data_IF_028615632868
#
_entry.id   IF_028615632868
#
_cell.length_a   1.000
_cell.length_b   1.000
_cell.length_c   1.000
_cell.angle_alpha   90.00
_cell.angle_beta   90.00
_cell.angle_gamma   90.00
#
_symmetry.space_group_name_H-M   'P 1'
#
loop_
_entity.id
_entity.type
_entity.pdbx_description
1 polymer ?
#
# COMPACT_ATOMS: atom_id res chain seq x y z
N UNK A 1 4.04 20.45 -15.83
CA UNK A 1 4.89 19.67 -16.78
C UNK A 1 5.97 18.90 -15.46
N UNK A 2 6.16 17.48 -16.37
CA UNK A 2 6.80 16.71 -15.38
C UNK A 2 7.87 16.97 -13.97
N UNK A 3 8.23 17.95 -14.48
CA UNK A 3 9.41 18.78 -13.96
C UNK A 3 8.90 20.04 -12.42
N UNK A 4 8.22 20.35 -12.64
CA UNK A 4 6.81 21.12 -12.01
C UNK A 4 6.21 20.08 -10.42
N UNK A 5 6.13 18.89 -11.07
CA UNK A 5 6.00 17.66 -10.24
C UNK A 5 6.66 17.35 -9.22
N UNK A 6 7.88 17.16 -9.49
CA UNK A 6 9.96 16.66 -8.73
C UNK A 6 9.53 18.17 -7.76
N UNK A 7 9.38 19.76 -8.04
CA UNK A 7 9.37 20.69 -7.37
C UNK A 7 8.13 20.26 -6.17
N UNK A 8 6.86 19.91 -6.85
CA UNK A 8 5.38 19.46 -5.55
C UNK A 8 5.89 18.83 -4.57
N UNK A 9 6.86 17.69 -5.01
CA UNK A 9 7.00 16.78 -3.70
C UNK A 9 7.83 17.06 -2.96
N UNK A 10 9.01 18.26 -3.21
CA UNK A 10 10.30 19.06 -2.34
C UNK A 10 9.06 19.64 -1.68
N UNK A 11 8.30 20.49 -2.19
CA UNK A 11 7.50 21.57 -1.04
C UNK A 11 6.56 20.53 -0.40
N UNK A 12 6.18 19.90 -0.69
CA UNK A 12 5.26 19.39 0.50
C UNK A 12 5.93 18.74 1.42
N UNK A 13 6.92 18.04 1.44
CA UNK A 13 7.76 17.50 2.39
C UNK A 13 8.33 18.51 3.47
N UNK A 14 9.06 19.60 2.61
CA UNK A 14 9.35 20.78 3.29
C UNK A 14 7.97 21.70 4.33
N UNK A 15 6.79 21.54 3.86
CA UNK A 15 5.85 21.86 4.31
C UNK A 15 5.44 21.10 5.68
N UNK A 16 4.91 19.60 5.34
CA UNK A 16 5.67 18.65 6.40
C UNK A 16 6.79 18.68 7.52
N UNK A 17 7.74 19.30 7.06
CA UNK A 17 8.63 19.49 8.20
C UNK A 17 8.25 20.33 8.97
N UNK A 18 8.20 21.73 8.13
CA UNK A 18 7.79 23.09 8.97
C UNK A 18 6.30 23.24 9.66
N UNK A 19 5.78 22.02 9.00
CA UNK A 19 4.07 21.86 9.89
C UNK A 19 4.86 20.61 11.15
N UNK A 20 5.86 20.17 11.62
CA UNK A 20 6.50 19.70 13.02
C UNK A 20 6.35 18.03 13.06
N UNK A 21 5.38 17.48 11.31
CA UNK A 21 5.65 16.07 10.99
C UNK A 21 6.93 15.44 11.54
N UNK A 22 7.22 14.06 11.79
CA UNK A 22 8.39 13.45 12.23
C UNK A 22 9.19 12.80 11.23
N UNK A 23 8.85 12.84 9.79
CA UNK A 23 9.40 12.76 8.45
C UNK A 23 8.22 12.58 7.64
N UNK A 24 8.88 12.06 6.20
CA UNK A 24 7.65 11.54 5.00
C UNK A 24 8.08 10.48 4.24
N UNK A 25 6.92 9.93 3.87
CA UNK A 25 6.97 8.75 2.94
C UNK A 25 6.87 8.89 1.32
N UNK A 26 7.52 9.25 0.21
CA UNK A 26 7.25 8.93 -1.04
C UNK A 26 6.79 7.46 -0.98
N UNK A 27 5.33 8.00 -2.03
CA UNK A 27 5.00 6.88 -2.24
C UNK A 27 5.04 6.40 -3.77
N UNK A 28 5.59 5.47 -3.79
CA UNK A 28 6.24 4.01 -5.00
C UNK A 28 5.53 3.07 -5.55
N UNK A 29 4.11 3.08 -4.97
CA UNK A 29 3.95 2.06 -5.08
C UNK A 29 2.36 1.98 -5.48
N UNK A 30 1.57 0.89 -5.95
CA UNK A 30 0.02 0.65 -5.81
C UNK A 30 -0.34 1.51 -7.09
N UNK A 31 0.08 1.34 -8.28
CA UNK A 31 0.10 1.82 -9.33
C UNK A 31 -0.31 3.45 -9.36
N UNK A 32 0.09 4.04 -8.79
CA UNK A 32 -0.20 5.67 -8.50
C UNK A 32 1.00 6.30 -9.15
N UNK A 33 1.03 7.58 -9.59
CA UNK A 33 2.08 8.06 -10.38
C UNK A 33 3.36 7.66 -10.45
N UNK A 34 4.30 7.48 -9.20
CA UNK A 34 5.40 7.20 -9.45
C UNK A 34 5.80 5.39 -9.72
N UNK A 35 4.61 4.43 -9.35
CA UNK A 35 3.98 3.38 -9.85
C UNK A 35 4.05 3.26 -11.23
N UNK A 36 3.34 4.27 -11.77
CA UNK A 36 3.28 4.32 -13.42
C UNK A 36 4.25 4.78 -14.18
N UNK A 37 5.53 5.53 -13.33
CA UNK A 37 6.06 5.35 -14.42
C UNK A 37 7.01 4.80 -14.02
N UNK A 38 7.37 3.19 -12.92
CA UNK A 38 8.54 2.26 -13.03
C UNK A 38 7.75 1.26 -13.74
N UNK A 39 6.35 1.23 -14.14
CA UNK A 39 5.69 0.04 -14.52
C UNK A 39 5.71 -0.03 -16.32
N UNK A 40 6.13 -0.77 -16.75
CA UNK A 40 6.23 -0.98 -18.06
C UNK A 40 5.08 -0.81 -19.07
N UNK A 41 4.49 -1.23 -18.22
CA UNK A 41 2.91 -1.60 -18.63
C UNK A 41 1.92 0.27 -19.07
N UNK A 42 2.56 0.73 -18.34
CA UNK A 42 1.73 2.04 -18.15
C UNK A 42 2.77 3.19 -18.78
N UNK A 43 4.07 2.92 -18.82
CA UNK A 43 4.95 3.95 -18.73
C UNK A 43 5.50 3.55 -20.52
N UNK A 44 4.68 3.87 -21.27
CA UNK A 44 5.26 3.69 -22.91
C UNK A 44 6.13 5.19 -23.46
N UNK A 45 6.47 5.96 -22.66
CA UNK A 45 7.69 7.17 -23.39
C UNK A 45 8.53 5.94 -23.79
N UNK A 46 9.01 7.32 -24.63
CA UNK A 46 10.01 7.24 -25.77
C UNK A 46 11.09 8.17 -25.18
N UNK A 47 10.64 8.94 -24.41
CA UNK A 47 11.97 10.32 -23.75
C UNK A 47 12.64 9.32 -22.77
N UNK A 48 13.86 10.34 -22.16
CA UNK A 48 14.57 9.83 -20.81
C UNK A 48 13.26 9.83 -19.79
N UNK A 49 12.59 9.33 -19.32
CA UNK A 49 11.61 8.93 -18.64
C UNK A 49 10.93 7.85 -18.56
N UNK A 50 10.92 7.19 -19.88
CA UNK A 50 10.61 5.69 -20.50
C UNK A 50 11.76 4.81 -20.59
N UNK A 51 10.71 3.84 -21.62
CA UNK A 51 11.53 2.41 -21.65
C UNK A 51 12.98 1.79 -21.30
N UNK A 52 13.77 1.88 -21.24
CA UNK A 52 14.74 1.34 -19.73
C UNK A 52 14.43 1.65 -18.47
N UNK A 53 14.95 0.52 -17.39
CA UNK A 53 14.61 0.63 -16.10
C UNK A 53 15.08 2.05 -15.77
N UNK A 54 16.30 2.12 -16.09
CA UNK A 54 17.01 3.26 -15.50
C UNK A 54 15.85 4.61 -15.66
N UNK A 55 15.82 4.93 -17.07
CA UNK A 55 15.04 6.07 -17.38
C UNK A 55 13.48 5.88 -16.78
N UNK A 56 13.05 4.62 -16.65
CA UNK A 56 11.56 4.66 -15.70
C UNK A 56 11.58 5.13 -14.41
N UNK A 57 12.92 4.88 -13.71
CA UNK A 57 13.23 5.31 -12.53
C UNK A 57 13.87 6.47 -12.02
N UNK A 58 13.99 6.74 -13.13
CA UNK A 58 14.86 8.29 -13.01
C UNK A 58 13.72 9.38 -12.47
N UNK A 59 12.26 9.51 -12.44
CA UNK A 59 11.33 10.42 -12.15
C UNK A 59 11.32 9.89 -10.46
N UNK A 60 11.22 8.47 -9.94
CA UNK A 60 11.28 8.75 -8.49
C UNK A 60 12.72 8.52 -7.86
N UNK A 61 13.71 8.97 -8.31
CA UNK A 61 15.41 9.24 -8.07
C UNK A 61 15.29 10.84 -7.50
N UNK A 62 14.44 11.27 -9.01
CA UNK A 62 14.94 12.72 -8.89
C UNK A 62 13.75 13.57 -8.03
N UNK A 63 12.74 12.83 -7.57
CA UNK A 63 11.53 13.36 -6.43
C UNK A 63 12.31 12.53 -5.29
N UNK A 64 13.14 11.90 -4.68
CA UNK A 64 14.21 11.65 -3.54
C UNK A 64 15.18 12.69 -3.29
N UNK A 65 15.88 13.08 -4.61
CA UNK A 65 16.87 14.22 -4.46
C UNK A 65 16.17 15.10 -4.04
N UNK A 66 15.35 15.65 -4.77
CA UNK A 66 14.95 17.07 -4.45
C UNK A 66 14.09 17.29 -3.00
N UNK A 67 13.45 16.43 -2.67
CA UNK A 67 12.33 15.96 -1.10
C UNK A 67 14.47 16.18 -0.48
N UNK A 68 14.81 15.21 -0.56
CA UNK A 68 16.05 15.69 0.56
C UNK A 68 16.71 16.72 0.36
N UNK A 69 16.85 17.43 -0.52
CA UNK A 69 17.34 18.73 -0.50
C UNK A 69 16.67 19.94 0.02
N UNK A 70 15.29 19.44 0.20
CA UNK A 70 14.56 20.51 0.89
C UNK A 70 14.41 20.40 1.80
N UNK A 71 14.39 18.94 2.44
CA UNK A 71 14.07 18.57 4.51
C UNK A 71 15.20 19.03 4.78
N UNK A 72 16.73 18.77 4.64
CA UNK A 72 17.98 18.42 4.87
C UNK A 72 18.49 16.66 5.62
N UNK A 73 19.25 16.59 6.23
CA UNK A 73 19.73 15.27 6.32
C UNK A 73 19.28 14.80 7.36
N UNK A 74 18.58 15.63 8.45
CA UNK A 74 18.31 15.11 9.63
C UNK A 74 16.62 15.00 9.77
N UNK A 75 15.67 15.02 8.57
CA UNK A 75 14.41 14.77 8.75
C UNK A 75 14.34 13.90 7.92
N UNK A 76 13.69 12.42 8.45
CA UNK A 76 12.97 11.51 8.02
C UNK A 76 12.56 11.33 6.68
N UNK A 77 12.84 10.71 5.55
CA UNK A 77 12.80 10.00 4.19
C UNK A 77 12.86 9.04 4.03
N UNK A 78 11.14 7.98 3.55
CA UNK A 78 11.25 6.71 3.85
C UNK A 78 10.91 6.89 2.09
N UNK A 79 10.73 5.86 1.53
CA UNK A 79 10.05 5.26 0.01
C UNK A 79 9.01 4.06 0.56
N UNK A 80 8.34 4.11 -0.32
CA UNK A 80 6.95 2.93 -0.26
C UNK A 80 7.42 2.26 -1.96
N UNK A 81 7.50 1.15 -1.65
CA UNK A 81 7.96 0.27 -3.38
C UNK A 81 6.66 -0.58 -3.69
N UNK A 82 6.72 -0.80 -4.72
CA UNK A 82 5.88 -2.50 -4.98
C UNK A 82 7.10 -3.40 -4.92
N UNK A 83 6.40 -4.38 -4.89
CA UNK A 83 6.80 -6.01 -4.24
C UNK A 83 6.70 -6.69 -6.17
N UNK A 84 5.59 -6.72 -6.72
CA UNK A 84 5.68 -7.53 -8.13
C UNK A 84 4.91 -6.09 -8.87
N UNK A 85 3.99 -6.19 -9.84
CA UNK A 85 2.96 -6.00 -10.65
C UNK A 85 2.17 -6.65 -10.64
N UNK A 86 2.43 -8.46 -10.59
CA UNK A 86 1.59 -9.01 -11.11
C UNK A 86 1.01 -9.33 -11.91
N UNK A 87 1.08 -8.70 -13.02
CA UNK A 87 1.05 -8.69 -14.33
C UNK A 87 1.87 -9.29 -14.97
N UNK A 88 1.75 -10.25 -16.05
CA UNK A 88 2.87 -10.37 -17.28
C UNK A 88 3.20 -9.10 -18.12
N UNK A 89 4.54 -8.70 -18.01
CA UNK A 89 5.48 -7.86 -18.74
C UNK A 89 5.05 -6.65 -17.88
N UNK A 90 4.72 -6.42 -16.54
CA UNK A 90 4.71 -5.46 -15.57
C UNK A 90 5.90 -5.34 -14.69
N UNK A 91 5.77 -3.83 -14.16
CA UNK A 91 7.45 -4.13 -12.96
C UNK A 91 7.24 -5.38 -12.05
N UNK A 92 8.84 -5.74 -12.47
CA UNK A 92 9.12 -7.50 -11.50
C UNK A 92 9.89 -7.25 -10.62
N UNK A 93 10.08 -8.04 -9.91
CA UNK A 93 10.96 -8.47 -8.71
C UNK A 93 12.34 -8.60 -8.87
N UNK A 94 12.68 -8.63 -10.54
CA UNK A 94 14.39 -8.53 -10.53
C UNK A 94 14.73 -7.03 -11.00
N UNK A 95 13.33 -6.48 -11.02
CA UNK A 95 13.28 -4.71 -11.54
C UNK A 95 13.50 -3.84 -10.16
N UNK A 96 12.32 -4.45 -9.39
CA UNK A 96 12.43 -3.73 -7.72
C UNK A 96 13.51 -4.22 -7.46
N UNK A 97 14.67 -5.31 -7.66
CA UNK A 97 16.09 -5.06 -6.98
C UNK A 97 16.96 -4.39 -7.27
N UNK A 98 17.21 -4.28 -8.80
CA UNK A 98 17.76 -3.10 -9.15
C UNK A 98 17.52 -1.53 -8.97
N UNK A 99 16.20 -1.16 -8.74
CA UNK A 99 15.89 0.29 -8.30
C UNK A 99 16.17 -0.06 -7.33
N UNK A 100 16.09 -0.93 -6.16
CA UNK A 100 16.56 -0.90 -4.51
C UNK A 100 17.92 -0.05 -4.70
N UNK A 101 19.04 -1.51 -5.81
CA UNK A 101 20.42 -0.90 -5.61
C UNK A 101 20.43 0.23 -6.42
N UNK A 102 19.88 0.93 -6.73
CA UNK A 102 19.79 2.34 -7.35
C UNK A 102 19.93 3.38 -6.16
N UNK A 103 18.77 2.74 -5.14
CA UNK A 103 17.91 3.71 -4.25
C UNK A 103 19.40 3.69 -3.27
N UNK A 104 20.07 2.68 -2.79
CA UNK A 104 21.38 2.35 -1.76
C UNK A 104 22.36 3.69 -2.36
N UNK A 105 22.21 4.36 -3.59
CA UNK A 105 22.91 5.70 -3.62
C UNK A 105 22.77 6.83 -3.03
N UNK A 106 21.19 6.97 -2.47
CA UNK A 106 20.87 8.01 -1.80
C UNK A 106 20.64 7.67 -0.27
N UNK A 107 20.37 9.19 0.39
CA UNK A 107 19.82 9.20 1.38
C UNK A 107 18.55 8.79 1.75
N UNK A 108 18.13 6.91 1.86
CA UNK A 108 16.91 6.87 2.09
C UNK A 108 17.31 6.62 3.42
N UNK A 109 16.02 7.08 4.77
CA UNK A 109 15.94 6.48 5.93
C UNK A 109 15.38 5.25 6.25
N UNK A 110 14.51 5.01 5.54
CA UNK A 110 13.30 3.95 5.47
C UNK A 110 12.56 3.09 4.00
N UNK A 111 13.28 1.84 3.38
CA UNK A 111 12.85 1.25 2.58
C UNK A 111 11.07 0.54 2.99
N UNK A 112 10.02 1.11 2.46
CA UNK A 112 8.92 -0.06 3.01
C UNK A 112 8.56 -1.04 1.93
N UNK A 113 8.35 -2.26 1.71
CA UNK A 113 7.61 -3.50 0.73
C UNK A 113 6.23 -3.28 0.77
N UNK A 114 5.60 -2.87 0.26
CA UNK A 114 3.66 -3.12 0.21
C UNK A 114 4.35 -5.01 -0.40
N UNK A 115 4.11 -6.15 0.50
CA UNK A 115 3.39 -7.37 -0.46
C UNK A 115 2.31 -8.23 -0.11
N UNK A 116 0.92 -7.23 0.83
CA UNK A 116 0.44 -7.68 0.44
C UNK A 116 -0.19 -8.21 -1.34
N UNK A 117 -1.36 -8.93 -1.53
CA UNK A 117 -2.17 -9.34 -2.76
C UNK A 117 -2.38 -8.57 -3.14
N UNK A 118 -1.58 -7.13 -3.55
CA UNK A 118 -2.59 -5.50 -3.52
C UNK A 118 -1.95 -5.37 -5.41
N UNK A 119 -1.31 -6.07 -5.98
CA UNK A 119 -1.28 -5.53 -7.35
C UNK A 119 -2.55 -5.59 -8.22
N UNK A 120 -3.72 -6.61 -7.42
CA UNK A 120 -4.29 -7.06 -8.37
C UNK A 120 -5.84 -6.45 -8.14
N UNK A 121 -6.68 -6.37 -8.87
CA UNK A 121 -8.29 -5.54 -8.48
C UNK A 121 -8.76 -6.37 -7.18
N UNK A 122 -8.24 -7.78 -6.79
CA UNK A 122 -8.99 -8.23 -5.57
C UNK A 122 -8.62 -7.16 -4.43
N UNK A 123 -8.18 -5.83 -4.46
CA UNK A 123 -7.97 -4.75 -3.58
C UNK A 123 -10.14 -4.58 -3.04
N UNK A 124 -10.45 -4.70 -4.40
CA UNK A 124 -12.27 -4.30 -4.02
C UNK A 124 -12.51 -5.66 -4.68
N UNK A 125 -12.13 -6.71 -4.25
CA UNK A 125 -13.15 -8.00 -5.01
C UNK A 125 -13.80 -7.79 -6.41
N UNK A 126 -12.80 -7.23 -7.06
CA UNK A 126 -13.44 -7.06 -8.83
C UNK A 126 -13.07 -7.93 -10.00
N UNK A 127 -12.66 -9.27 -9.32
CA UNK A 127 -12.13 -11.00 -10.26
C UNK A 127 -13.24 -10.49 -11.25
N UNK A 128 -12.49 -10.80 -12.48
CA UNK A 128 -13.38 -10.57 -13.40
C UNK A 128 -14.01 -9.06 -14.44
N UNK A 129 -14.33 -8.60 -13.35
CA UNK A 129 -14.72 -6.82 -14.05
C UNK A 129 -13.30 -5.70 -14.56
N UNK A 130 -12.83 -6.11 -14.29
CA UNK A 130 -11.31 -5.24 -15.38
C UNK A 130 -10.85 -6.20 -15.60
N UNK A 131 -9.92 -6.37 -17.05
CA UNK A 131 -8.68 -6.82 -17.54
C UNK A 131 -8.45 -8.31 -16.72
N UNK A 132 -8.75 -9.26 -17.85
CA UNK A 132 -8.28 -10.61 -17.02
C UNK A 132 -6.68 -10.49 -16.48
N UNK A 133 -7.23 -10.79 -15.40
CA UNK A 133 -5.42 -11.08 -14.49
C UNK A 133 -5.01 -12.65 -15.26
N UNK A 134 -4.01 -12.75 -15.64
CA UNK A 134 -3.48 -13.76 -16.12
C UNK A 134 -2.37 -14.54 -15.12
N UNK A 135 -2.22 -14.50 -13.65
CA UNK A 135 -1.21 -15.52 -12.96
C UNK A 135 -2.88 -16.03 -11.86
N UNK A 136 -3.02 -17.17 -12.37
CA UNK A 136 -4.03 -18.08 -11.27
C UNK A 136 -3.08 -19.61 -10.60
N UNK A 137 -1.84 -18.90 -11.02
CA UNK A 137 -0.59 -20.28 -10.41
C UNK A 137 -1.19 -20.39 -8.83
N UNK A 138 -1.63 -19.41 -7.55
CA UNK A 138 -1.20 -19.40 -6.49
C UNK A 138 -2.78 -19.55 -5.47
N UNK A 139 -3.80 -20.49 -6.06
CA UNK A 139 -4.56 -20.84 -4.71
C UNK A 139 -3.99 -21.32 -3.52
N UNK A 140 -2.69 -20.43 -3.25
CA UNK A 140 -1.94 -20.83 -1.75
C UNK A 140 -3.04 -20.65 -0.69
N UNK A 141 -2.65 -21.10 0.54
CA UNK A 141 -3.53 -20.85 1.97
C UNK A 141 -2.78 -19.68 2.51
N UNK A 142 -3.21 -19.29 3.31
CA UNK A 142 -2.39 -17.65 4.58
C UNK A 142 -1.42 -18.09 4.52
N UNK A 143 -0.57 -19.33 5.00
CA UNK A 143 0.62 -19.51 5.19
C UNK A 143 1.80 -19.30 3.79
N UNK A 144 0.92 -19.95 2.95
CA UNK A 144 2.52 -20.44 1.68
C UNK A 144 1.89 -18.67 0.95
N UNK A 145 1.05 -17.96 1.04
CA UNK A 145 1.64 -16.09 0.93
C UNK A 145 2.25 -15.55 1.90
N UNK A 146 2.51 -15.91 3.11
CA UNK A 146 2.82 -15.63 4.21
C UNK A 146 4.32 -15.67 3.42
N UNK A 147 4.36 -16.77 3.47
CA UNK A 147 6.22 -17.37 3.19
C UNK A 147 6.72 -17.16 2.06
N UNK A 148 5.85 -16.73 0.70
CA UNK A 148 6.11 -16.25 -0.13
C UNK A 148 6.52 -14.57 -0.18
N UNK A 149 5.90 -13.48 0.44
CA UNK A 149 6.00 -12.23 0.90
C UNK A 149 7.31 -12.30 1.68
N UNK A 150 7.86 -12.76 2.93
CA UNK A 150 8.68 -13.01 3.61
C UNK A 150 10.03 -13.57 2.59
N UNK A 151 9.88 -14.43 1.89
CA UNK A 151 11.17 -14.99 0.43
C UNK A 151 11.47 -13.79 -0.15
N UNK A 152 10.15 -12.96 -0.50
CA UNK A 152 10.66 -11.71 -0.90
C UNK A 152 11.02 -10.72 -0.02
N UNK A 153 10.22 -10.22 0.69
CA UNK A 153 11.27 -9.79 1.85
C UNK A 153 12.86 -9.90 1.81
N UNK A 154 12.89 -11.12 2.08
CA UNK A 154 14.40 -11.55 2.13
C UNK A 154 15.39 -10.82 1.06
N UNK A 155 14.71 -11.22 -0.25
CA UNK A 155 15.94 -10.76 -1.14
C UNK A 155 16.18 -9.42 -1.52
N UNK A 156 15.16 -8.44 -1.39
CA UNK A 156 15.27 -7.28 -1.54
C UNK A 156 16.11 -6.69 0.01
N UNK A 157 15.69 -7.49 1.15
CA UNK A 157 17.01 -7.01 2.88
C UNK A 157 18.58 -7.38 1.93
N UNK A 158 18.94 -8.42 1.21
CA UNK A 158 19.99 -9.06 1.00
C UNK A 158 20.55 -7.37 -0.30
N UNK A 159 19.55 -7.00 -0.58
CA UNK A 159 20.36 -6.23 -1.59
C UNK A 159 20.00 -4.05 -0.83
N UNK A 160 19.33 -4.49 -0.07
CA UNK A 160 19.10 -3.22 0.37
C UNK A 160 20.08 -2.50 1.63
N UNK A 161 20.77 -1.23 1.39
CA UNK A 161 21.48 -0.70 2.76
C UNK A 161 20.60 -0.06 3.81
N UNK A 162 19.69 0.72 2.90
CA UNK A 162 18.94 1.44 4.01
C UNK A 162 17.72 0.78 4.94
N UNK A 163 17.51 0.81 6.38
CA UNK A 163 16.81 -0.10 7.27
C UNK A 163 14.96 -0.67 6.12
N UNK A 164 14.53 -1.62 6.44
CA UNK A 164 13.56 -2.25 5.55
C UNK A 164 12.03 -2.77 6.72
N UNK A 165 11.39 -1.79 5.55
CA UNK A 165 9.87 -2.36 6.53
C UNK A 165 9.29 -3.13 5.66
N UNK A 166 8.21 -3.78 6.20
CA UNK A 166 7.66 -4.82 5.10
C UNK A 166 5.91 -4.73 5.97
N UNK A 167 4.75 -4.47 5.15
CA UNK A 167 3.61 -4.17 5.30
C UNK A 167 2.61 -5.56 4.85
N UNK A 168 2.26 -5.96 5.45
CA UNK A 168 1.31 -6.79 4.58
C UNK A 168 0.84 -8.51 5.19
N UNK A 169 -0.59 -8.68 5.55
CA UNK A 169 -0.61 -9.73 6.33
C UNK A 169 -0.37 -10.16 7.52
N UNK A 170 0.52 -9.03 8.57
CA UNK A 170 1.01 -9.58 9.82
C UNK A 170 -0.73 -9.38 10.88
N UNK A 171 -0.79 -10.34 11.59
CA UNK A 171 -1.69 -10.84 12.56
C UNK A 171 -1.15 -11.36 14.08
N UNK A 172 -0.33 -12.26 13.76
CA UNK A 172 0.42 -12.77 15.05
C UNK A 172 1.77 -12.43 15.59
N UNK A 173 1.59 -12.22 17.05
CA UNK A 173 3.02 -12.09 17.89
C UNK A 173 4.30 -12.96 17.12
N UNK A 174 3.89 -14.34 17.49
CA UNK A 174 4.39 -15.33 16.77
C UNK A 174 4.98 -15.26 15.23
N UNK A 175 4.22 -14.39 14.49
CA UNK A 175 4.93 -14.28 13.01
C UNK A 175 5.23 -13.25 12.95
N UNK A 176 4.96 -12.12 13.42
CA UNK A 176 5.76 -10.27 13.59
C UNK A 176 7.33 -11.05 14.15
N UNK A 177 7.35 -11.74 15.31
CA UNK A 177 8.48 -11.99 16.16
C UNK A 177 9.59 -13.08 15.08
N UNK A 178 8.99 -13.80 14.22
CA UNK A 178 9.98 -14.56 13.20
C UNK A 178 9.81 -13.28 12.00
N UNK A 179 9.19 -12.70 11.45
CA UNK A 179 9.93 -11.94 10.40
C UNK A 179 10.91 -10.98 10.86
N UNK A 180 10.67 -10.36 12.39
CA UNK A 180 12.07 -9.59 12.63
C UNK A 180 13.58 -10.49 12.93
N UNK A 181 12.81 -11.58 13.88
CA UNK A 181 14.28 -12.53 14.06
C UNK A 181 15.30 -12.68 12.87
N UNK A 182 14.92 -12.41 11.94
CA UNK A 182 15.99 -12.61 10.66
C UNK A 182 17.28 -11.79 10.53
N UNK A 183 16.81 -10.51 11.51
CA UNK A 183 17.55 -9.38 11.49
C UNK A 183 18.03 -8.60 10.54
N UNK A 184 17.02 -9.02 8.76
CA UNK A 184 17.04 -8.35 7.82
C UNK A 184 15.50 -7.41 7.81
N UNK A 185 14.50 -7.64 8.79
CA UNK A 185 13.81 -6.60 8.66
C UNK A 185 13.91 -5.90 10.15
N UNK A 186 13.86 -4.47 9.54
CA UNK A 186 13.82 -3.84 10.83
C UNK A 186 12.33 -2.91 11.51
N UNK A 187 11.62 -2.96 10.80
CA UNK A 187 10.09 -2.59 10.59
C UNK A 187 8.79 -3.38 9.95
N UNK A 188 7.75 -3.41 11.27
CA UNK A 188 6.68 -4.19 10.44
C UNK A 188 5.30 -2.97 10.69
N UNK A 189 4.81 -3.27 9.53
CA UNK A 189 3.25 -2.16 9.18
C UNK A 189 2.20 -3.08 9.70
N UNK A 190 1.52 -1.89 9.79
CA UNK A 190 -0.06 -2.68 10.76
C UNK A 190 -0.91 -1.11 10.00
N UNK A 191 -1.74 -2.00 9.46
CA UNK A 191 -3.08 -0.85 9.07
C UNK A 191 -4.40 -1.51 9.23
N UNK A 192 -4.61 -2.06 8.14
CA UNK A 192 -6.47 -2.79 8.51
C UNK A 192 -7.13 -3.00 10.02
N UNK A 193 -6.28 -3.66 11.06
CA UNK A 193 -6.68 -3.87 11.75
C UNK A 193 -6.77 -2.54 13.25
N UNK A 194 -6.35 -1.51 12.51
CA UNK A 194 -6.00 -0.46 13.63
C UNK A 194 -7.24 0.61 12.68
N UNK A 195 -8.02 0.26 11.86
CA UNK A 195 -8.92 0.64 11.46
C UNK A 195 -10.54 0.73 12.25
N UNK A 196 -10.54 -0.31 12.71
CA UNK A 196 -11.58 -0.79 13.57
C UNK A 196 -11.22 -0.56 14.97
N UNK A 197 -9.71 -0.69 15.26
CA UNK A 197 -8.89 -1.15 16.54
C UNK A 197 -7.58 -0.26 16.45
N UNK A 198 -7.65 1.16 16.77
CA UNK A 198 -6.28 1.91 16.96
C UNK A 198 -5.77 1.07 17.76
N UNK A 199 -6.21 0.89 19.16
CA UNK A 199 -5.52 0.01 19.91
C UNK A 199 -4.69 -0.85 20.10
N UNK A 200 -4.97 -1.96 19.56
CA UNK A 200 -4.84 -2.91 19.45
C UNK A 200 -3.30 -3.54 18.80
N UNK A 201 -2.63 -2.68 18.32
CA UNK A 201 -1.05 -3.24 18.49
C UNK A 201 -0.88 -3.01 19.95
N UNK A 202 -1.13 -2.28 20.97
CA UNK A 202 -1.04 -2.22 22.04
C UNK A 202 -1.68 -3.35 23.21
N UNK A 203 -2.87 -3.96 22.63
CA UNK A 203 -3.30 -5.30 23.56
C UNK A 203 -2.92 -6.73 22.74
N UNK A 204 -2.24 -6.70 21.36
CA UNK A 204 -1.37 -7.69 21.08
C UNK A 204 0.19 -7.76 21.44
N UNK A 205 0.91 -6.65 21.91
CA UNK A 205 2.04 -6.68 22.78
C UNK A 205 1.65 -7.06 24.33
N UNK A 206 0.99 -6.38 24.89
CA UNK A 206 0.67 -7.02 26.23
C UNK A 206 0.24 -8.33 26.40
N UNK A 207 -0.83 -9.16 25.57
CA UNK A 207 -1.65 -9.70 26.01
C UNK A 207 -1.27 -10.49 24.67
N UNK A 208 -0.47 -10.71 23.95
CA UNK A 208 -0.54 -11.83 22.67
C UNK A 208 -1.98 -12.19 22.04
N UNK A 209 -2.38 -11.36 22.07
CA UNK A 209 -3.96 -11.50 21.20
C UNK A 209 -3.35 -11.21 19.78
N UNK A 210 -3.65 -12.36 18.97
CA UNK A 210 -3.84 -11.60 17.45
C UNK A 210 -4.60 -10.40 16.95
N UNK A 211 -4.41 -10.05 16.00
CA UNK A 211 -4.84 -8.17 15.78
C UNK A 211 -6.32 -8.85 14.79
N UNK A 212 -7.21 -8.36 15.07
CA UNK A 212 -8.22 -8.28 14.41
C UNK A 212 -8.31 -8.43 12.91
N UNK A 213 -9.48 -9.07 12.09
CA UNK A 213 -9.39 -9.66 10.53
C UNK A 213 -11.19 -9.70 10.62
N UNK A 214 -11.03 -8.04 10.41
CA UNK A 214 -12.62 -7.71 9.89
C UNK A 214 -12.86 -7.52 8.50
N UNK A 215 -11.76 -8.36 7.44
CA UNK A 215 -12.17 -8.64 6.36
C UNK A 215 -13.02 -9.97 5.86
N UNK A 216 -12.91 -10.86 7.02
CA UNK A 216 -13.89 -12.22 7.19
C UNK A 216 -14.45 -11.78 7.10
N UNK A 217 -15.44 -10.97 8.11
CA UNK A 217 -16.61 -10.65 8.54
C UNK A 217 -17.54 -9.07 7.24
N UNK A 218 -16.91 -8.68 6.79
CA UNK A 218 -17.70 -7.91 5.81
C UNK A 218 -17.79 -8.32 4.18
N UNK A 219 -19.15 -8.91 4.31
CA UNK A 219 -19.67 -9.55 3.42
C UNK A 219 -21.25 -9.02 3.08
N UNK A 220 -22.00 -8.86 2.43
CA UNK A 220 -23.50 -8.78 2.05
C UNK A 220 -24.17 -10.24 2.71
N UNK A 221 -23.30 -11.24 2.50
CA UNK A 221 -23.90 -12.75 2.85
C UNK A 221 -23.18 -13.78 2.15
N UNK A 222 -23.44 -15.15 2.50
CA UNK A 222 -23.31 -16.05 1.54
C UNK A 222 -23.32 -16.58 0.30
N UNK A 223 -22.95 -17.55 -0.32
CA UNK A 223 -22.88 -17.72 -1.89
C UNK A 223 -22.79 -16.59 -2.35
N UNK A 224 -24.37 -16.51 -3.66
CA UNK A 224 -24.68 -15.25 -4.43
C UNK A 224 -24.78 -13.50 -4.09
N UNK A 225 -24.25 -13.85 -2.43
CA UNK A 225 -24.61 -12.30 -2.01
C UNK A 225 -22.80 -12.01 -1.39
N UNK A 226 -22.38 -12.75 -1.88
CA UNK A 226 -20.35 -13.20 -1.45
C UNK A 226 -19.34 -12.20 -2.77
N UNK A 227 -18.44 -12.45 -1.70
CA UNK A 227 -17.49 -11.34 -2.89
C UNK A 227 -17.71 -12.30 -4.12
N UNK A 228 -17.71 -13.62 -4.10
CA UNK A 228 -17.78 -14.44 -5.18
C UNK A 228 -19.04 -13.74 -6.18
N UNK A 229 -20.06 -13.12 -5.95
CA UNK A 229 -21.03 -13.63 -6.60
C UNK A 229 -21.05 -13.51 -8.25
N UNK A 230 -22.54 -14.05 -9.15
CA UNK A 230 -21.83 -14.18 -10.58
C UNK A 230 -22.64 -12.65 -10.76
N UNK A 231 -23.59 -12.03 -10.00
CA UNK A 231 -23.49 -10.69 -10.11
C UNK A 231 -22.65 -9.19 -9.85
N UNK A 232 -22.47 -8.82 -11.00
CA UNK A 232 -21.56 -7.60 -10.67
C UNK A 232 -21.45 -6.31 -9.98
N UNK A 233 -23.23 -6.33 -9.81
CA UNK A 233 -23.34 -5.25 -8.87
C UNK A 233 -23.06 -5.67 -7.10
N UNK A 234 -23.48 -7.14 -7.10
CA UNK A 234 -23.40 -7.71 -5.64
C UNK A 234 -22.01 -7.60 -5.48
N UNK A 235 -20.97 -7.84 -6.33
CA UNK A 235 -19.58 -8.18 -6.16
C UNK A 235 -19.25 -6.82 -6.21
N UNK A 236 -19.55 -5.74 -6.70
CA UNK A 236 -19.37 -4.40 -6.84
C UNK A 236 -19.65 -3.62 -5.34
N UNK A 237 -20.55 -4.02 -4.84
CA UNK A 237 -21.08 -3.41 -3.32
C UNK A 237 -20.22 -4.20 -2.07
N UNK A 238 -20.16 -5.34 -2.31
CA UNK A 238 -19.26 -6.55 -1.63
C UNK A 238 -17.41 -5.90 -1.78
N UNK A 239 -16.60 -5.54 -2.44
CA UNK A 239 -15.71 -4.79 -2.77
C UNK A 239 -15.79 -3.26 -2.16
N UNK A 240 -16.50 -2.74 -2.69
CA UNK A 240 -16.39 -0.93 -1.96
C UNK A 240 -17.03 -1.02 -0.80
N UNK A 241 -18.17 -1.24 -0.23
CA UNK A 241 -18.66 -1.44 0.77
C UNK A 241 -17.65 -1.54 1.98
N UNK A 242 -17.06 -2.89 1.30
CA UNK A 242 -15.39 -2.99 2.26
C UNK A 242 -14.75 -2.28 2.28
N UNK A 243 -14.32 -1.74 1.38
CA UNK A 243 -13.10 -0.45 1.33
C UNK A 243 -13.88 0.94 2.40
N UNK A 244 -15.34 1.11 1.91
CA UNK A 244 -15.95 2.10 2.44
C UNK A 244 -16.46 1.95 3.78
N UNK A 245 -16.49 0.62 4.84
CA UNK A 245 -16.36 0.25 6.20
C UNK A 245 -15.48 0.72 6.91
N UNK A 246 -13.77 0.24 5.76
CA UNK A 246 -12.89 0.78 6.50
C UNK A 246 -12.50 2.63 6.71
N UNK A 247 -12.77 2.98 5.72
CA UNK A 247 -13.09 4.95 5.93
C UNK A 247 -13.75 5.24 6.64
N UNK A 248 -14.80 4.52 7.06
CA UNK A 248 -16.49 5.40 7.73
C UNK A 248 -15.58 5.08 9.17
N UNK A 249 -14.45 4.04 9.62
CA UNK A 249 -14.46 3.83 10.92
C UNK A 249 -13.06 5.01 10.99
N UNK A 250 -12.45 4.91 10.36
CA UNK A 250 -11.28 5.98 9.96
C UNK A 250 -11.72 7.79 10.06
N UNK A 251 -13.24 7.82 9.42
CA UNK A 251 -13.56 8.98 9.56
C UNK A 251 -14.34 9.35 10.97
N UNK A 252 -15.12 8.41 10.89
CA UNK A 252 -15.55 8.17 13.12
C UNK A 252 -14.47 8.67 14.15
N UNK A 253 -13.38 8.05 13.72
CA UNK A 253 -12.34 8.34 15.16
C UNK A 253 -11.90 9.53 14.77
N UNK A 254 -11.73 10.13 13.62
CA UNK A 254 -11.26 11.44 13.23
C UNK A 254 -12.03 12.54 13.99
N UNK A 255 -13.78 12.35 13.90
CA UNK A 255 -14.47 13.04 14.29
C UNK A 255 -14.28 12.92 15.73
N UNK A 256 -13.47 11.95 16.41
CA UNK A 256 -13.52 11.35 18.09
C UNK A 256 -14.94 10.40 18.40
N UNK A 257 -15.61 10.25 17.35
CA UNK A 257 -16.18 9.06 17.51
C UNK A 257 -15.62 7.76 17.61
N UNK A 258 -16.12 6.90 18.53
CA UNK A 258 -15.45 5.13 18.42
C UNK A 258 -16.03 4.35 17.12
N UNK A 259 -15.55 3.25 16.69
CA UNK A 259 -15.54 3.11 15.40
C UNK A 259 -17.27 2.06 15.80
N UNK A 260 -18.23 1.89 14.86
CA UNK A 260 -18.78 1.38 14.45
C UNK A 260 -18.69 -0.28 13.77
N UNK A 261 -18.33 -1.14 14.42
CA UNK A 261 -18.34 -2.19 14.22
C UNK A 261 -19.37 -3.16 13.67
N UNK A 262 -20.77 -2.66 14.05
CA UNK A 262 -21.83 -3.10 13.44
C UNK A 262 -22.06 -2.84 11.99
N UNK A 263 -21.28 -1.88 11.56
CA UNK A 263 -21.70 -1.05 10.33
C UNK A 263 -21.81 -2.32 9.21
N UNK A 264 -23.15 -2.44 9.01
CA UNK A 264 -23.39 -3.05 7.88
C UNK A 264 -22.80 -2.79 6.60
N UNK A 265 -22.11 -3.79 5.79
CA UNK A 265 -21.67 -3.37 4.44
C UNK A 265 -22.22 -2.20 3.24
N UNK A 266 -23.90 -2.54 3.14
CA UNK A 266 -24.54 -1.40 2.11
C UNK A 266 -24.71 -0.32 3.20
N UNK A 267 -24.44 0.11 4.27
CA UNK A 267 -24.33 0.84 5.07
C UNK A 267 -23.29 1.66 4.69
N UNK A 268 -22.07 0.95 4.89
CA UNK A 268 -21.14 1.76 4.44
C UNK A 268 -20.26 2.16 2.84
N UNK A 269 -20.92 0.94 2.41
CA UNK A 269 -21.06 1.52 0.81
C UNK A 269 -21.97 3.28 1.02
N UNK A 270 -23.11 2.94 1.03
CA UNK A 270 -24.32 3.80 0.78
C UNK A 270 -23.13 5.38 1.18
N UNK A 271 -22.99 5.36 2.46
CA UNK A 271 -22.52 6.65 3.14
C UNK A 271 -21.07 7.07 2.36
N UNK A 272 -20.18 6.15 2.06
CA UNK A 272 -18.89 6.41 1.45
C UNK A 272 -19.32 7.02 0.26
N UNK A 273 -19.95 6.06 -0.32
CA UNK A 273 -20.55 7.18 -1.58
C UNK A 273 -20.93 8.66 -1.67
N UNK A 274 -22.02 8.63 -0.76
CA UNK A 274 -22.03 10.43 0.10
C UNK A 274 -21.20 10.49 0.36
N UNK A 275 -20.16 10.70 0.92
CA UNK A 275 -19.14 11.60 1.10
C UNK A 275 -18.61 11.63 0.02
N UNK A 276 -17.90 10.97 -0.56
CA UNK A 276 -17.12 11.10 -1.93
C UNK A 276 -17.83 12.12 -3.13
N UNK A 277 -19.15 12.18 -2.95
CA UNK A 277 -19.94 12.78 -3.76
C UNK A 277 -19.82 14.24 -3.21
N UNK A 278 -19.75 14.42 -2.28
CA UNK A 278 -20.12 15.58 -1.31
C UNK A 278 -18.97 16.27 -1.21
N UNK A 279 -17.58 15.86 -1.24
CA UNK A 279 -16.08 16.50 -1.17
C UNK A 279 -15.90 16.23 -2.72
N UNK A 280 -16.50 15.64 -4.04
CA UNK A 280 -16.76 15.88 -5.20
C UNK A 280 -17.51 17.48 -5.81
N UNK A 281 -18.17 17.59 -5.08
CA UNK A 281 -19.07 18.82 -5.23
C UNK A 281 -18.39 19.88 -4.79
N UNK A 282 -18.08 20.21 -3.47
CA UNK A 282 -16.98 21.11 -2.64
C UNK A 282 -15.76 21.65 -3.52
N UNK A 283 -15.18 20.90 -4.24
CA UNK A 283 -13.72 20.79 -4.54
C UNK A 283 -14.28 21.44 -6.41
N UNK A 284 -15.81 21.57 -6.88
CA UNK A 284 -16.00 22.26 -8.14
C UNK A 284 -16.30 24.16 -7.83
N UNK A 285 -16.63 23.68 -6.31
CA UNK A 285 -17.16 25.21 -5.82
C UNK A 285 -15.30 26.06 -5.40
#
# INVERSE_FOLDING_TARGET
>A
AILDLIARYAFVARTARDCGFGGVQIHAAHGYLISQFLSPISNQRRDALGGSLENRSRFLVEVLKATRAAVGSDFPVAVKLNSADFQKGGFGHDEALEVVRTLNGLKIDLLEISGGTYEQPRMVGLDGVLEPVHDTSVRASTAAREAYFLNYAESIAAVAQMPLMVTGGLRTLAGMNDALGSGKIALLGIARPMCGDPVSPASLLQKGESLPTYEKSLRLGPGWLGPNSPFSLIKMINAFGGQGWYYQQIMRMGDGLPPDLGMGLLTAFRRYQADESAKARALKS
#
